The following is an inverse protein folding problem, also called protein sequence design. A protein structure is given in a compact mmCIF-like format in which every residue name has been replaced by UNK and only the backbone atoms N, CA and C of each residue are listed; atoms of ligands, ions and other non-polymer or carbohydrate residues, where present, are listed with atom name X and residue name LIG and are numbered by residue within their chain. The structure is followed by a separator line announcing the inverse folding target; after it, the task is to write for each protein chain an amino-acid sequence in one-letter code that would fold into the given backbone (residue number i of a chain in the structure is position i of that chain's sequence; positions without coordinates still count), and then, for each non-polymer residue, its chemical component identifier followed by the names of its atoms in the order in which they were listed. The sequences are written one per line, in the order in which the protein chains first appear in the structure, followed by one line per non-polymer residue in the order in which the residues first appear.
data_IF_761644888377
#
_entry.id   IF_761644888377
#
_cell.length_a   1.000
_cell.length_b   1.000
_cell.length_c   1.000
_cell.angle_alpha   90.00
_cell.angle_beta   90.00
_cell.angle_gamma   90.00
#
_symmetry.space_group_name_H-M   'P 1'
#
loop_
_entity.id
_entity.type
_entity.pdbx_description
1 polymer ?
#
# COMPACT_ATOMS: atom_id res chain seq x y z
N UNK A 1 -28.29 37.68 -49.77
CA UNK A 1 -28.51 36.95 -48.41
C UNK A 1 -28.46 35.86 -47.81
N UNK A 2 -27.41 35.70 -47.34
CA UNK A 2 -26.49 34.57 -46.13
C UNK A 2 -26.82 35.02 -45.17
N UNK A 3 -27.54 34.06 -44.24
CA UNK A 3 -27.83 33.73 -43.00
C UNK A 3 -27.10 33.31 -42.70
N UNK A 4 -26.29 33.68 -41.90
CA UNK A 4 -25.22 32.97 -40.90
C UNK A 4 -25.65 32.30 -39.58
N UNK A 5 -25.72 31.52 -39.27
CA UNK A 5 -26.50 30.88 -38.36
C UNK A 5 -25.33 30.53 -37.38
N UNK A 6 -25.06 31.64 -36.46
CA UNK A 6 -24.30 31.02 -35.42
C UNK A 6 -24.85 30.41 -33.85
N UNK A 7 -24.49 29.12 -34.07
CA UNK A 7 -24.95 28.46 -33.22
C UNK A 7 -24.09 29.33 -31.48
N UNK A 8 -25.26 29.11 -30.61
CA UNK A 8 -25.13 29.70 -29.34
C UNK A 8 -24.08 28.46 -28.73
N UNK A 9 -23.18 28.79 -28.44
CA UNK A 9 -22.63 27.66 -27.49
C UNK A 9 -23.58 27.78 -26.24
N UNK A 10 -23.52 26.45 -25.86
CA UNK A 10 -24.05 26.06 -24.50
C UNK A 10 -23.01 26.57 -23.14
N UNK A 11 -23.52 27.10 -22.23
CA UNK A 11 -22.64 27.34 -21.10
C UNK A 11 -22.07 26.11 -20.27
N UNK A 12 -20.81 25.90 -20.68
CA UNK A 12 -19.84 24.77 -20.12
C UNK A 12 -20.10 25.01 -18.26
N UNK A 13 -20.81 23.72 -17.82
CA UNK A 13 -20.84 23.60 -16.58
C UNK A 13 -19.21 23.64 -15.93
N UNK A 14 -19.41 24.23 -14.45
CA UNK A 14 -18.50 24.29 -13.89
C UNK A 14 -18.15 23.22 -12.90
N UNK A 15 -16.87 22.73 -12.76
CA UNK A 15 -16.38 21.13 -12.26
C UNK A 15 -17.08 21.59 -10.83
N UNK A 16 -17.95 20.36 -10.83
CA UNK A 16 -18.45 19.87 -9.32
C UNK A 16 -17.31 20.43 -8.14
N UNK A 17 -17.76 21.06 -7.39
CA UNK A 17 -16.52 20.71 -5.92
C UNK A 17 -16.15 19.37 -5.58
N UNK A 18 -15.05 19.18 -6.14
CA UNK A 18 -14.25 17.74 -5.79
C UNK A 18 -15.48 16.92 -4.69
N UNK A 19 -15.65 15.54 -5.65
CA UNK A 19 -15.51 14.63 -4.89
C UNK A 19 -14.34 14.04 -3.87
N UNK A 20 -14.42 14.13 -2.62
CA UNK A 20 -13.25 13.51 -1.63
C UNK A 20 -13.07 11.78 -1.99
N UNK A 21 -11.72 11.84 -2.84
CA UNK A 21 -11.72 10.35 -2.56
C UNK A 21 -10.48 9.41 -1.78
N UNK A 22 -11.25 9.01 -0.44
CA UNK A 22 -10.56 8.56 0.93
C UNK A 22 -10.51 7.24 0.07
N UNK A 23 -9.11 6.95 0.72
CA UNK A 23 -8.46 5.57 0.69
C UNK A 23 -8.56 4.91 2.35
N UNK A 24 -9.11 3.91 2.67
CA UNK A 24 -8.83 3.01 4.53
C UNK A 24 -8.23 1.93 4.04
N UNK A 25 -7.03 1.32 5.22
CA UNK A 25 -6.83 0.23 5.39
C UNK A 25 -7.65 -0.62 6.52
N UNK A 26 -8.49 -1.62 5.98
CA UNK A 26 -9.36 -1.84 6.71
C UNK A 26 -8.46 -3.21 8.04
N UNK A 27 -8.35 -2.89 9.41
CA UNK A 27 -8.03 -4.15 10.05
C UNK A 27 -9.18 -4.13 11.30
N UNK A 28 -9.67 -5.15 11.33
CA UNK A 28 -10.49 -5.92 11.88
C UNK A 28 -11.88 -6.31 11.66
N UNK A 29 -12.93 -6.71 12.17
CA UNK A 29 -14.33 -6.93 11.98
C UNK A 29 -15.28 -5.86 11.99
N UNK A 30 -14.90 -4.73 12.39
CA UNK A 30 -15.97 -3.69 12.76
C UNK A 30 -15.41 -2.42 11.82
N UNK A 31 -14.17 -2.00 11.30
CA UNK A 31 -13.56 -0.81 11.18
C UNK A 31 -12.03 -1.05 10.35
N UNK A 32 -12.01 0.65 9.64
CA UNK A 32 -10.41 0.71 9.29
C UNK A 32 -9.95 2.03 9.26
N UNK A 33 -8.82 2.67 9.14
CA UNK A 33 -7.67 3.36 8.74
C UNK A 33 -7.76 4.18 7.82
N UNK A 34 -8.69 5.52 8.08
CA UNK A 34 -8.33 6.28 6.55
C UNK A 34 -6.87 6.75 6.21
N UNK A 35 -6.38 6.07 5.43
CA UNK A 35 -5.03 6.50 4.46
C UNK A 35 -5.02 8.03 4.28
N UNK A 36 -5.83 8.51 3.57
CA UNK A 36 -5.92 9.47 3.27
C UNK A 36 -6.94 9.67 1.56
N UNK A 37 -6.62 11.11 1.04
CA UNK A 37 -7.73 11.24 0.07
C UNK A 37 -6.88 11.33 -1.07
N UNK A 38 -6.88 11.23 -2.34
CA UNK A 38 -6.54 11.70 -3.41
C UNK A 38 -6.98 12.67 -4.61
N UNK A 39 -7.87 13.16 -4.06
CA UNK A 39 -8.75 14.79 -4.82
C UNK A 39 -7.68 16.09 -5.22
N UNK A 40 -6.74 15.72 -3.76
CA UNK A 40 -5.63 17.25 -4.61
C UNK A 40 -4.39 16.66 -4.59
N UNK A 41 -3.54 17.47 -5.28
CA UNK A 41 -1.84 17.37 -5.39
C UNK A 41 -1.26 18.40 -4.41
N UNK A 42 -0.47 18.27 -3.57
CA UNK A 42 -0.26 16.66 -2.71
C UNK A 42 -1.36 16.08 -2.33
N UNK A 43 -1.07 14.94 -2.38
CA UNK A 43 -2.27 13.98 -1.76
C UNK A 43 -2.30 14.15 0.36
N UNK A 44 -3.58 14.24 0.39
CA UNK A 44 -3.80 14.42 2.06
C UNK A 44 -3.80 13.28 2.60
N UNK A 45 -2.94 13.35 3.92
CA UNK A 45 -2.79 12.13 5.05
C UNK A 45 -3.97 11.62 5.31
N UNK A 46 -4.55 10.54 5.94
CA UNK A 46 -5.37 10.33 7.08
C UNK A 46 -5.90 11.58 7.94
N UNK A 47 -5.34 12.36 8.53
CA UNK A 47 -5.33 12.97 9.27
C UNK A 47 -6.13 14.32 8.92
N UNK A 48 -5.75 15.05 7.55
CA UNK A 48 -6.53 15.75 6.64
C UNK A 48 -7.94 15.64 6.67
N UNK A 49 -7.89 14.28 5.86
CA UNK A 49 -9.04 13.35 5.68
C UNK A 49 -10.01 13.39 6.14
N UNK A 50 -9.78 12.43 7.59
CA UNK A 50 -10.79 12.04 8.27
C UNK A 50 -11.99 13.55 8.53
N UNK A 51 -12.30 15.04 8.73
CA UNK A 51 -12.56 16.03 8.86
C UNK A 51 -13.26 16.17 7.89
N UNK A 52 -13.18 15.87 7.11
CA UNK A 52 -13.79 16.15 5.50
C UNK A 52 -14.86 15.10 5.22
N UNK A 53 -14.75 13.61 5.47
CA UNK A 53 -15.90 13.05 5.10
C UNK A 53 -17.22 12.86 6.34
N UNK A 54 -18.05 12.59 5.48
CA UNK A 54 -19.26 12.73 5.52
C UNK A 54 -19.91 11.32 6.83
N UNK A 55 -19.33 10.22 6.38
CA UNK A 55 -20.26 9.01 6.69
C UNK A 55 -21.02 8.45 6.23
N UNK A 56 -20.96 8.37 4.64
CA UNK A 56 -21.68 7.77 3.89
C UNK A 56 -21.34 7.59 2.65
N UNK A 57 -19.64 7.31 2.76
CA UNK A 57 -19.04 7.62 1.57
C UNK A 57 -18.73 5.62 0.98
N UNK A 58 -19.14 5.40 -0.29
CA UNK A 58 -19.01 4.11 -1.11
C UNK A 58 -17.62 3.99 -1.40
N UNK A 59 -17.06 2.54 -0.79
CA UNK A 59 -15.98 2.37 -0.90
C UNK A 59 -16.01 0.96 -2.23
N UNK A 60 -14.89 0.51 -3.06
CA UNK A 60 -14.71 -0.63 -3.44
C UNK A 60 -13.75 -1.54 -2.29
N UNK A 61 -14.11 -2.90 -2.20
CA UNK A 61 -12.98 -3.35 -1.32
C UNK A 61 -12.02 -4.62 -2.32
N UNK A 62 -10.77 -4.30 -1.60
CA UNK A 62 -10.18 -4.85 -2.40
C UNK A 62 -9.35 -5.94 -1.57
N UNK A 63 -8.64 -6.97 -1.87
CA UNK A 63 -7.71 -7.90 -1.16
C UNK A 63 -6.27 -7.80 -2.21
N UNK A 64 -5.18 -8.84 -2.07
CA UNK A 64 -4.10 -8.76 -3.17
C UNK A 64 -4.58 -9.54 -4.11
N UNK A 65 -5.22 -10.40 -3.93
CA UNK A 65 -6.18 -11.51 -4.70
C UNK A 65 -7.49 -10.93 -5.50
N UNK A 66 -7.96 -9.94 -5.50
CA UNK A 66 -8.88 -9.32 -5.94
C UNK A 66 -9.99 -8.33 -5.48
N UNK A 67 -10.91 -8.08 -5.49
CA UNK A 67 -12.22 -7.33 -5.02
C UNK A 67 -12.86 -8.10 -4.45
N UNK A 68 -13.72 -7.84 -3.30
CA UNK A 68 -14.04 -8.53 -2.20
C UNK A 68 -15.34 -7.96 -2.28
N UNK A 69 -16.02 -7.09 -2.48
CA UNK A 69 -17.08 -6.32 -2.33
C UNK A 69 -17.59 -4.93 -2.17
N UNK A 70 -18.29 -4.62 -1.29
CA UNK A 70 -18.45 -2.75 -1.74
C UNK A 70 -18.81 -2.34 -0.17
N UNK A 71 -18.43 -1.53 0.39
CA UNK A 71 -18.93 -0.87 1.48
C UNK A 71 -19.51 0.51 2.04
N UNK A 72 -20.03 1.41 2.98
CA UNK A 72 -20.11 2.48 3.24
C UNK A 72 -19.61 2.80 4.52
N UNK A 73 -18.65 3.88 4.84
CA UNK A 73 -17.66 4.04 5.59
C UNK A 73 -19.09 4.84 6.61
N UNK A 74 -18.33 4.73 7.60
CA UNK A 74 -18.87 5.88 9.01
C UNK A 74 -18.51 6.71 9.16
N UNK A 75 -19.00 8.17 9.77
CA UNK A 75 -18.06 9.20 9.93
C UNK A 75 -16.58 9.11 10.65
N UNK A 76 -15.62 9.78 10.52
CA UNK A 76 -14.42 9.34 11.33
C UNK A 76 -14.40 10.15 12.38
N UNK A 77 -13.82 8.75 13.69
CA UNK A 77 -13.50 9.43 14.72
C UNK A 77 -11.81 8.59 15.01
N UNK A 78 -11.47 9.04 16.40
CA UNK A 78 -10.22 8.99 16.73
C UNK A 78 -10.70 8.42 18.00
N UNK A 79 -9.41 7.39 18.60
CA UNK A 79 -9.58 6.78 19.22
C UNK A 79 -7.90 6.93 20.40
N UNK A 80 -8.37 7.14 21.76
CA UNK A 80 -6.55 6.73 22.32
C UNK A 80 -5.96 5.46 22.72
N UNK A 81 -4.81 5.09 22.51
CA UNK A 81 -4.23 5.83 21.78
C UNK A 81 -3.24 6.83 20.97
N UNK A 82 -3.76 6.70 19.71
CA UNK A 82 -4.03 7.02 18.50
C UNK A 82 -4.49 8.12 18.26
N UNK A 83 -4.79 9.33 18.55
CA UNK A 83 -5.98 10.75 18.57
C UNK A 83 -5.31 11.51 17.19
N UNK A 84 -4.59 10.67 16.44
CA UNK A 84 -3.98 11.96 14.60
C UNK A 84 -5.03 10.52 14.03
N UNK A 85 -5.23 9.17 14.60
CA UNK A 85 -5.98 8.22 13.38
C UNK A 85 -7.20 8.14 13.58
N UNK A 86 -7.58 8.48 12.07
CA UNK A 86 -9.26 8.56 11.79
C UNK A 86 -9.32 7.07 11.42
N UNK A 87 -10.17 6.43 12.43
CA UNK A 87 -10.97 5.41 12.04
C UNK A 87 -12.61 5.74 11.59
N UNK A 88 -13.06 4.36 10.71
CA UNK A 88 -14.02 4.54 9.87
C UNK A 88 -14.94 3.09 9.99
N UNK A 89 -16.05 2.71 10.73
CA UNK A 89 -16.40 1.70 10.76
C UNK A 89 -17.26 0.93 9.16
N UNK A 90 -17.63 0.18 8.94
CA UNK A 90 -17.66 -0.56 7.09
C UNK A 90 -19.09 -0.83 7.69
N UNK A 91 -20.77 -0.49 7.04
CA UNK A 91 -21.44 -1.40 6.75
C UNK A 91 -21.89 -1.75 5.06
N UNK A 92 -22.32 -2.96 4.92
CA UNK A 92 -22.12 -3.77 6.10
C UNK A 92 -20.51 -4.44 6.45
N UNK A 93 -20.56 -4.79 7.73
CA UNK A 93 -19.06 -4.95 8.06
C UNK A 93 -18.48 -5.90 7.60
N UNK A 94 -17.16 -5.87 7.93
CA UNK A 94 -16.68 -6.56 6.20
C UNK A 94 -16.00 -7.55 7.29
N UNK A 95 -15.84 -8.79 6.45
CA UNK A 95 -15.66 -10.45 7.18
C UNK A 95 -14.14 -10.62 6.50
N UNK A 96 -12.82 -10.75 7.32
CA UNK A 96 -11.59 -10.59 6.73
C UNK A 96 -10.85 -12.35 7.28
N UNK A 97 -11.14 -12.29 6.14
CA UNK A 97 -9.96 -13.40 5.15
C UNK A 97 -8.64 -13.04 5.15
N UNK A 98 -8.77 -12.05 4.83
CA UNK A 98 -7.01 -11.28 4.27
C UNK A 98 -7.16 -10.05 5.19
N UNK A 99 -5.78 -9.25 4.78
CA UNK A 99 -6.05 -7.88 4.82
C UNK A 99 -6.80 -7.38 3.62
N UNK A 100 -7.92 -6.15 3.81
CA UNK A 100 -8.70 -5.06 2.98
C UNK A 100 -8.29 -4.23 2.64
N UNK A 101 -8.23 -3.35 1.52
CA UNK A 101 -7.98 -1.95 1.26
C UNK A 101 -9.50 -1.58 0.74
N UNK A 102 -10.07 -0.50 1.77
CA UNK A 102 -10.92 0.16 0.37
C UNK A 102 -10.99 1.57 -0.27
N UNK A 103 -10.92 1.29 -1.30
CA UNK A 103 -10.76 2.79 -2.03
C UNK A 103 -12.39 3.32 -2.64
N UNK A 104 -12.49 4.36 -2.15
CA UNK A 104 -13.33 5.47 -3.12
C UNK A 104 -13.08 5.80 -3.87
N UNK A 105 -14.35 5.67 -5.25
CA UNK A 105 -13.79 6.56 -6.47
C UNK A 105 -14.61 5.62 -7.58
N UNK A 106 -15.18 5.86 -8.67
CA UNK A 106 -16.06 5.89 -9.73
C UNK A 106 -15.47 4.64 -10.67
N UNK A 107 -13.80 4.55 -10.78
CA UNK A 107 -13.02 4.16 -11.62
C UNK A 107 -12.61 2.43 -10.81
N UNK A 108 -12.08 1.61 -11.37
CA UNK A 108 -11.53 0.42 -11.17
C UNK A 108 -10.36 0.58 -10.57
N UNK A 109 -10.42 0.27 -9.05
CA UNK A 109 -8.85 0.16 -8.49
C UNK A 109 -7.90 -0.69 -8.63
N UNK A 110 -8.42 -1.79 -9.57
CA UNK A 110 -7.45 -3.23 -9.54
C UNK A 110 -7.79 -3.37 -11.51
N UNK A 111 -7.45 -2.67 -12.20
CA UNK A 111 -7.27 -2.84 -13.72
C UNK A 111 -6.77 -3.69 -13.98
N UNK A 112 -5.60 -4.42 -13.08
CA UNK A 112 -4.91 -5.33 -13.58
C UNK A 112 -4.54 -6.27 -12.22
N UNK A 113 -4.28 -7.52 -11.97
CA UNK A 113 -4.45 -8.60 -11.25
C UNK A 113 -3.14 -9.11 -10.53
N UNK A 114 -2.65 -8.60 -9.56
CA UNK A 114 -1.01 -9.50 -9.46
C UNK A 114 -0.91 -10.84 -9.16
N UNK A 115 -0.27 -11.54 -9.90
CA UNK A 115 0.24 -13.10 -9.85
C UNK A 115 1.12 -12.99 -8.77
N UNK A 116 1.14 -13.80 -7.68
CA UNK A 116 1.92 -14.59 -7.13
C UNK A 116 2.20 -15.47 -7.32
N UNK A 117 3.70 -15.68 -7.19
CA UNK A 117 4.61 -16.57 -7.42
C UNK A 117 5.47 -17.28 -6.26
N UNK A 118 5.78 -18.84 -6.58
CA UNK A 118 6.60 -19.71 -5.62
C UNK A 118 7.96 -18.60 -5.17
N UNK A 119 7.88 -18.72 -3.84
CA UNK A 119 8.86 -18.08 -2.71
C UNK A 119 10.12 -18.70 -2.70
N UNK A 120 9.95 -19.94 -3.42
CA UNK A 120 11.47 -20.86 -3.77
C UNK A 120 12.37 -20.73 -5.01
N UNK A 121 11.83 -19.83 -5.37
CA UNK A 121 12.56 -19.52 -7.08
C UNK A 121 13.62 -19.64 -7.04
N UNK A 122 15.33 -20.09 -6.96
CA UNK A 122 16.60 -19.57 -7.06
C UNK A 122 16.53 -17.97 -7.40
N UNK A 123 16.23 -17.37 -8.46
CA UNK A 123 15.94 -16.03 -8.99
C UNK A 123 15.94 -15.19 -7.86
N UNK A 124 14.85 -15.36 -7.55
CA UNK A 124 14.43 -14.32 -6.55
C UNK A 124 15.40 -14.38 -4.98
N UNK A 125 15.93 -15.78 -4.44
CA UNK A 125 16.69 -15.92 -3.53
C UNK A 125 17.73 -15.38 -3.73
N UNK A 126 18.47 -15.37 -4.81
CA UNK A 126 19.63 -14.67 -5.14
C UNK A 126 19.64 -13.63 -5.01
N UNK A 127 18.76 -12.89 -5.51
CA UNK A 127 18.12 -11.17 -5.50
C UNK A 127 18.60 -11.05 -4.11
N UNK A 128 17.44 -11.40 -3.63
CA UNK A 128 17.12 -11.00 -2.04
C UNK A 128 18.96 -10.83 -1.60
N UNK A 129 19.47 -12.33 -1.66
CA UNK A 129 20.90 -12.46 -0.96
C UNK A 129 21.64 -11.28 -1.32
N UNK A 130 22.18 -10.79 -2.77
CA UNK A 130 22.47 -9.77 -3.30
C UNK A 130 22.07 -8.22 -2.25
N UNK A 131 20.73 -7.73 -2.25
CA UNK A 131 19.67 -6.76 -1.12
C UNK A 131 20.90 -7.02 -0.14
N UNK A 132 20.54 -7.52 0.60
CA UNK A 132 20.54 -8.24 2.27
C UNK A 132 22.78 -7.82 2.05
N UNK A 133 23.49 -8.49 1.09
CA UNK A 133 24.86 -7.84 1.04
C UNK A 133 24.87 -6.55 1.14
N UNK A 134 24.35 -5.68 0.06
CA UNK A 134 24.15 -4.78 -0.30
C UNK A 134 23.96 -3.38 1.16
N UNK A 135 23.12 -4.01 2.07
CA UNK A 135 22.90 -3.52 3.14
C UNK A 135 23.57 -3.59 4.01
N UNK A 136 24.22 -4.79 4.11
CA UNK A 136 25.56 -5.60 5.58
C UNK A 136 24.85 -6.04 6.10
N UNK A 137 24.09 -7.08 5.66
CA UNK A 137 23.78 -8.28 6.18
C UNK A 137 24.85 -9.48 5.09
N UNK A 138 25.49 -10.20 5.57
CA UNK A 138 25.46 -11.20 4.94
C UNK A 138 25.22 -12.78 5.47
N UNK A 139 24.16 -13.41 4.95
CA UNK A 139 23.72 -14.61 5.52
C UNK A 139 23.39 -15.54 4.60
N UNK A 140 23.26 -16.87 4.96
CA UNK A 140 22.56 -17.95 4.14
C UNK A 140 21.17 -18.08 4.52
N UNK A 141 20.68 -17.86 5.35
CA UNK A 141 19.18 -18.08 6.09
C UNK A 141 18.42 -16.87 4.97
N UNK A 142 18.34 -17.38 3.31
CA UNK A 142 17.29 -16.51 2.83
C UNK A 142 15.47 -17.01 3.07
N UNK A 143 14.84 -16.22 3.35
CA UNK A 143 13.39 -16.48 3.40
C UNK A 143 12.74 -15.48 2.93
N UNK A 144 12.15 -15.79 1.42
CA UNK A 144 11.05 -14.96 0.95
C UNK A 144 9.90 -15.13 1.22
N UNK A 145 9.07 -14.21 1.28
CA UNK A 145 7.33 -14.26 2.08
C UNK A 145 6.63 -14.03 0.74
N UNK A 146 7.00 -13.19 -0.19
CA UNK A 146 5.97 -12.73 -1.54
C UNK A 146 6.67 -12.61 -2.42
N UNK A 147 6.40 -12.97 -3.49
CA UNK A 147 7.31 -12.76 -5.03
C UNK A 147 6.31 -12.28 -5.52
N UNK A 148 5.31 -11.33 -6.18
CA UNK A 148 4.31 -10.52 -6.93
C UNK A 148 4.90 -10.22 -7.74
N UNK A 149 3.82 -10.65 -9.19
CA UNK A 149 4.29 -9.80 -10.29
C UNK A 149 3.29 -9.49 -11.38
N UNK A 150 3.56 -7.89 -11.60
CA UNK A 150 2.44 -7.30 -11.72
C UNK A 150 2.72 -6.14 -12.85
N UNK A 151 2.06 -5.39 -13.87
CA UNK A 151 2.29 -4.48 -14.36
C UNK A 151 1.59 -3.02 -13.82
N UNK A 152 2.95 -2.33 -13.26
CA UNK A 152 2.58 -1.45 -12.63
C UNK A 152 2.12 -0.06 -13.41
N UNK A 153 2.59 0.00 -14.51
CA UNK A 153 2.78 1.10 -15.40
C UNK A 153 1.75 0.79 -16.53
N UNK A 154 1.16 -0.12 -17.31
CA UNK A 154 0.65 -0.32 -17.78
C UNK A 154 1.17 -0.64 -19.51
N UNK A 155 2.14 -0.55 -19.96
CA UNK A 155 3.33 -0.69 -20.64
C UNK A 155 2.89 -2.54 -21.01
N UNK A 156 2.58 -3.25 -20.01
CA UNK A 156 2.63 -4.73 -19.96
C UNK A 156 3.58 -5.52 -20.30
N UNK A 157 4.81 -4.63 -19.26
CA UNK A 157 6.02 -5.25 -18.65
C UNK A 157 5.57 -5.42 -17.25
N UNK A 158 6.07 -6.92 -16.70
CA UNK A 158 5.51 -6.89 -15.43
C UNK A 158 6.85 -6.64 -14.54
N UNK A 159 6.97 -5.69 -13.15
CA UNK A 159 7.56 -5.42 -12.49
C UNK A 159 7.83 -6.74 -11.69
N UNK A 160 8.76 -6.77 -10.63
CA UNK A 160 8.28 -7.94 -9.38
C UNK A 160 8.62 -7.35 -8.43
N UNK A 161 7.59 -7.41 -7.45
CA UNK A 161 7.84 -7.35 -5.58
C UNK A 161 8.13 -8.45 -4.86
N UNK A 162 8.96 -8.27 -4.39
CA UNK A 162 9.73 -9.18 -3.10
C UNK A 162 10.01 -8.92 -1.97
N UNK A 163 9.48 -9.96 -1.32
CA UNK A 163 9.19 -9.75 0.18
C UNK A 163 10.36 -10.49 0.90
N UNK A 164 10.79 -10.15 1.63
CA UNK A 164 11.86 -10.90 2.20
C UNK A 164 12.31 -10.65 3.58
N UNK A 165 12.09 -11.71 4.69
CA UNK A 165 11.70 -11.75 6.24
C UNK A 165 12.82 -12.78 6.72
N UNK A 166 12.84 -12.63 7.69
CA UNK A 166 13.71 -13.08 9.14
C UNK A 166 13.84 -12.33 10.25
N UNK A 167 12.75 -12.89 11.34
CA UNK A 167 12.96 -12.43 12.41
C UNK A 167 13.14 -13.44 13.25
N UNK A 168 14.04 -13.90 14.56
CA UNK A 168 14.50 -15.05 14.98
C UNK A 168 13.41 -14.80 16.09
N UNK A 169 12.51 -14.26 16.72
CA UNK A 169 11.70 -14.12 17.90
C UNK A 169 10.17 -13.74 17.62
N UNK A 170 9.67 -14.74 16.34
CA UNK A 170 8.71 -14.69 16.17
C UNK A 170 7.59 -15.97 16.99
N UNK A 171 7.98 -16.60 18.26
CA UNK A 171 7.17 -17.33 18.40
C UNK A 171 7.26 -17.21 20.18
N UNK A 172 7.87 -15.93 20.58
CA UNK A 172 7.90 -15.71 21.93
C UNK A 172 7.87 -14.35 22.63
N UNK A 173 6.98 -13.23 21.91
CA UNK A 173 7.03 -11.91 22.71
C UNK A 173 8.47 -11.46 22.74
N UNK A 174 8.65 -11.23 21.42
CA UNK A 174 10.50 -10.51 21.57
C UNK A 174 10.22 -9.63 20.07
N UNK A 175 9.59 -8.40 20.62
CA UNK A 175 10.06 -7.52 19.93
C UNK A 175 11.08 -6.52 19.37
N UNK A 176 11.74 -7.55 19.94
CA UNK A 176 13.30 -6.62 19.59
C UNK A 176 14.27 -7.43 18.32
N UNK A 177 14.37 -6.81 17.30
CA UNK A 177 15.78 -7.33 17.00
C UNK A 177 16.70 -7.99 17.03
N UNK A 178 16.99 -9.14 16.79
CA UNK A 178 18.30 -9.89 17.00
C UNK A 178 19.55 -10.14 15.78
N UNK A 179 20.90 -9.72 16.18
CA UNK A 179 21.71 -10.03 15.08
C UNK A 179 21.42 -11.32 14.02
N UNK A 180 21.39 -10.64 12.62
CA UNK A 180 20.82 -10.90 11.31
C UNK A 180 19.41 -10.97 11.00
N UNK A 181 18.65 -10.00 12.32
CA UNK A 181 17.29 -10.39 11.80
C UNK A 181 16.97 -9.04 10.35
N UNK A 182 16.01 -9.33 9.24
CA UNK A 182 15.48 -8.49 8.57
C UNK A 182 14.26 -8.63 8.27
N UNK A 183 13.63 -7.35 7.56
CA UNK A 183 12.56 -7.30 6.63
C UNK A 183 12.44 -6.31 5.94
N UNK A 184 12.68 -6.81 4.54
CA UNK A 184 12.78 -6.09 3.26
C UNK A 184 12.04 -6.43 2.02
N UNK A 185 11.28 -5.10 1.60
CA UNK A 185 10.64 -5.04 0.73
C UNK A 185 11.31 -4.58 -0.62
N UNK A 186 11.41 -5.23 -1.85
CA UNK A 186 12.24 -4.43 -2.97
C UNK A 186 11.44 -4.70 -4.32
N UNK A 187 11.16 -4.40 -5.25
CA UNK A 187 10.86 -3.89 -6.54
C UNK A 187 12.28 -4.33 -8.07
N UNK A 188 12.17 -5.43 -8.09
CA UNK A 188 13.10 -5.40 -9.52
C UNK A 188 12.25 -4.81 -10.68
N UNK A 189 12.84 -4.48 -11.71
CA UNK A 189 12.47 -3.73 -12.55
C UNK A 189 13.36 -4.31 -14.20
N UNK A 190 12.75 -5.03 -15.37
CA UNK A 190 13.55 -4.24 -16.55
C UNK A 190 13.71 -3.10 -17.44
N UNK A 191 14.84 -2.39 -17.26
CA UNK A 191 15.19 -1.17 -17.94
C UNK A 191 15.86 -1.48 -18.92
N UNK A 192 15.63 -1.26 -20.10
CA UNK A 192 15.75 -1.86 -21.30
C UNK A 192 16.12 -3.29 -21.38
N UNK A 193 17.74 -3.97 -21.25
CA UNK A 193 17.77 -4.73 -21.53
C UNK A 193 18.26 -5.47 -19.75
N UNK A 194 18.55 -4.44 -18.77
CA UNK A 194 19.12 -4.81 -17.53
C UNK A 194 17.49 -4.76 -16.52
N UNK A 195 17.66 -5.76 -15.53
CA UNK A 195 17.15 -5.96 -14.65
C UNK A 195 17.61 -4.77 -13.13
N UNK A 196 16.86 -3.89 -13.35
CA UNK A 196 17.13 -2.89 -11.76
C UNK A 196 16.39 -3.14 -10.70
N UNK A 197 17.14 -3.10 -9.18
CA UNK A 197 16.68 -3.52 -8.18
C UNK A 197 16.55 -2.43 -7.35
N UNK A 198 15.24 -1.71 -6.98
CA UNK A 198 15.39 -0.44 -5.75
C UNK A 198 14.58 -1.04 -4.38
N UNK A 199 15.25 -0.78 -3.37
CA UNK A 199 14.79 -1.06 -2.28
C UNK A 199 13.26 -0.20 -1.95
N UNK A 200 11.97 -0.42 -1.63
CA UNK A 200 10.98 0.05 -1.41
C UNK A 200 10.67 0.09 0.18
N UNK A 201 11.33 -0.81 1.18
CA UNK A 201 11.08 -0.52 2.72
C UNK A 201 12.39 -1.94 2.95
N UNK A 202 13.06 -1.32 4.40
CA UNK A 202 13.80 -1.91 5.11
C UNK A 202 14.49 -2.04 6.01
N UNK A 203 13.77 -2.51 6.91
CA UNK A 203 14.87 -2.92 8.07
C UNK A 203 15.86 -4.34 8.64
N UNK A 204 17.18 -3.80 8.69
CA UNK A 204 18.40 -5.19 8.35
C UNK A 204 19.11 -4.62 9.63
N UNK A 205 19.00 -5.66 10.64
CA UNK A 205 20.02 -5.61 11.93
C UNK A 205 21.45 -6.22 11.82
N UNK A 206 22.33 -6.21 11.26
CA UNK A 206 23.33 -7.56 11.22
C UNK A 206 24.28 -6.96 12.36
N UNK A 207 24.08 -6.35 13.24
CA UNK A 207 24.94 -6.22 14.85
C UNK A 207 23.75 -5.34 15.77
N UNK A 208 21.88 -6.16 15.70
CA UNK A 208 21.59 -5.39 16.93
C UNK A 208 22.15 -5.40 18.00
N UNK A 209 21.38 -3.98 19.06
CA UNK A 209 22.25 -3.78 19.93
C UNK A 209 21.18 -4.02 21.56
N UNK A 210 19.94 -4.48 21.24
CA UNK A 210 19.07 -4.48 21.93
C UNK A 210 18.21 -3.26 21.94
N UNK A 211 16.74 -3.41 21.90
CA UNK A 211 16.28 -2.15 22.37
C UNK A 211 15.42 -1.77 20.57
N UNK A 212 15.65 -1.66 19.71
CA UNK A 212 15.27 -1.79 18.25
C UNK A 212 14.07 -3.25 17.58
N UNK A 213 13.06 -2.08 17.80
CA UNK A 213 11.65 -2.99 17.25
C UNK A 213 11.77 -3.69 15.96
N UNK A 214 11.52 -4.27 15.30
CA UNK A 214 11.93 -4.97 13.75
C UNK A 214 10.03 -5.18 14.02
N UNK A 215 9.89 -4.75 12.64
CA UNK A 215 8.41 -4.96 11.84
C UNK A 215 8.49 -5.85 10.77
N UNK A 216 7.89 -6.66 10.71
CA UNK A 216 7.32 -7.45 9.55
C UNK A 216 6.69 -6.70 8.56
N UNK A 217 7.19 -6.38 7.09
CA UNK A 217 6.67 -5.60 6.24
C UNK A 217 6.20 -6.43 4.90
N UNK A 218 4.73 -6.46 4.88
CA UNK A 218 4.41 -7.55 3.91
C UNK A 218 3.72 -5.93 3.16
N UNK A 219 3.82 -6.56 1.10
CA UNK A 219 2.56 -5.73 0.25
C UNK A 219 1.29 -6.41 0.37
N UNK A 220 0.20 -5.41 0.91
CA UNK A 220 -1.33 -5.93 1.16
C UNK A 220 -2.06 -5.73 -0.05
N UNK A 221 -1.54 -4.82 -0.90
CA UNK A 221 -2.37 -4.45 -2.04
C UNK A 221 -1.67 -3.63 -3.27
N UNK A 222 -2.40 -3.73 -4.12
CA UNK A 222 -1.16 -3.00 -5.48
C UNK A 222 -2.30 -2.75 -6.53
N UNK A 223 -2.96 -1.80 -5.90
CA UNK A 223 -3.84 -0.82 -6.55
C UNK A 223 -3.66 0.67 -7.03
N UNK A 224 -4.73 1.28 -8.29
CA UNK A 224 -4.81 2.22 -8.54
C UNK A 224 -5.80 3.55 -7.23
N UNK A 225 -5.22 3.54 -6.64
CA UNK A 225 -5.70 4.60 -5.60
C UNK A 225 -6.43 5.94 -5.63
N UNK A 226 -6.00 6.67 -6.96
CA UNK A 226 -6.04 7.69 -7.83
C UNK A 226 -6.66 8.01 -8.89
N UNK A 227 -6.76 6.46 -9.57
CA UNK A 227 -7.78 6.76 -10.61
C UNK A 227 -6.68 7.00 -12.16
N UNK A 228 -5.43 6.98 -11.85
CA UNK A 228 -4.57 7.58 -13.19
C UNK A 228 -3.98 6.47 -13.87
N UNK A 229 -4.42 5.33 -13.78
CA UNK A 229 -3.98 4.16 -14.50
C UNK A 229 -3.14 3.56 -14.15
N UNK A 230 -1.87 4.15 -13.34
CA UNK A 230 -0.50 3.42 -12.76
C UNK A 230 -1.35 2.67 -11.20
N UNK A 231 -0.61 1.87 -11.14
CA UNK A 231 -0.82 0.95 -9.88
C UNK A 231 0.03 1.60 -8.59
N UNK A 232 -0.47 1.64 -7.55
CA UNK A 232 0.63 2.19 -6.37
C UNK A 232 0.52 0.66 -5.29
N UNK A 233 1.73 0.68 -4.83
CA UNK A 233 1.73 -0.76 -3.69
C UNK A 233 1.99 0.03 -2.04
N UNK A 234 0.78 -0.69 -1.78
CA UNK A 234 0.23 -0.66 -0.08
C UNK A 234 1.44 -1.72 0.61
N UNK A 235 2.03 -0.79 1.82
CA UNK A 235 3.36 -2.31 2.07
C UNK A 235 2.89 -1.70 3.71
N UNK A 236 2.43 -3.21 4.77
CA UNK A 236 2.19 -2.83 5.72
C UNK A 236 3.34 -3.19 6.36
N UNK A 237 3.58 -2.93 7.67
CA UNK A 237 4.37 -2.76 8.59
C UNK A 237 3.68 -3.40 10.03
N UNK A 238 4.06 -4.46 10.56
CA UNK A 238 3.12 -4.93 12.13
C UNK A 238 4.34 -5.74 12.92
N UNK A 239 4.10 -5.52 13.98
CA UNK A 239 4.20 -5.85 14.83
C UNK A 239 3.08 -5.88 16.13
N UNK A 240 3.82 -6.72 17.71
CA UNK A 240 2.76 -7.56 18.25
C UNK A 240 1.42 -6.08 18.80
N UNK A 241 2.41 -4.93 19.05
CA UNK A 241 1.90 -3.91 20.07
C UNK A 241 1.27 -2.94 18.93
N UNK A 242 1.49 -2.80 17.75
CA UNK A 242 1.24 -1.40 16.61
C UNK A 242 1.28 -2.15 15.10
N UNK A 243 1.41 -1.19 14.31
CA UNK A 243 1.94 -1.39 12.68
C UNK A 243 1.24 0.12 12.08
N UNK A 244 1.68 0.36 11.21
CA UNK A 244 1.74 1.25 9.74
C UNK A 244 1.28 0.63 8.38
N UNK A 245 0.51 1.52 8.16
CA UNK A 245 0.62 1.19 6.45
C UNK A 245 0.99 2.21 5.35
N UNK A 246 1.93 1.99 4.72
CA UNK A 246 2.57 3.28 3.55
C UNK A 246 2.12 2.77 1.97
N UNK A 247 1.83 3.76 1.48
CA UNK A 247 1.35 3.62 0.15
C UNK A 247 2.34 4.27 -0.78
N UNK A 248 3.06 3.45 -1.76
CA UNK A 248 4.21 4.10 -2.50
C UNK A 248 3.70 4.35 -4.22
N UNK A 249 3.93 5.18 -4.91
CA UNK A 249 3.87 5.73 -5.99
C UNK A 249 4.98 4.88 -6.66
N UNK A 250 5.24 4.69 -8.16
CA UNK A 250 6.32 4.15 -8.80
C UNK A 250 6.60 5.55 -9.54
N UNK A 251 7.62 6.01 -8.92
CA UNK A 251 8.52 7.41 -9.51
C UNK A 251 9.65 6.92 -10.85
N UNK A 252 10.06 6.83 -11.89
CA UNK A 252 10.67 6.30 -12.77
C UNK A 252 10.59 4.77 -12.63
N UNK A 253 11.96 4.37 -11.92
CA UNK A 253 12.19 2.86 -11.43
C UNK A 253 12.49 2.83 -10.35
N UNK A 254 12.01 3.56 -9.16
CA UNK A 254 12.10 3.22 -8.13
C UNK A 254 10.58 3.36 -7.15
N UNK A 255 9.88 2.97 -6.35
CA UNK A 255 8.77 3.05 -5.74
C UNK A 255 9.17 4.58 -4.68
N UNK A 256 8.26 5.11 -4.35
CA UNK A 256 8.39 6.62 -3.38
C UNK A 256 7.02 6.46 -2.96
N UNK A 257 7.62 6.35 -1.48
CA UNK A 257 6.56 6.78 -0.19
C UNK A 257 5.86 8.34 -0.24
N UNK A 258 4.34 8.17 -0.33
CA UNK A 258 3.62 8.99 -0.28
C UNK A 258 3.35 9.79 0.91
N UNK A 259 2.27 10.72 1.19
CA UNK A 259 1.73 11.24 2.23
C UNK A 259 0.92 10.13 2.65
N UNK A 260 0.24 9.23 2.11
CA UNK A 260 -0.86 8.16 2.62
C UNK A 260 -0.39 7.06 3.57
N UNK A 261 -1.26 6.86 4.47
CA UNK A 261 -0.82 6.37 5.54
C UNK A 261 -1.39 6.28 7.27
N UNK A 262 -1.32 5.15 7.29
CA UNK A 262 -2.21 5.20 9.08
C UNK A 262 -1.64 4.19 9.97
N UNK A 263 -1.05 4.10 10.97
CA UNK A 263 -0.56 3.33 12.21
C UNK A 263 -1.12 3.83 13.55
N UNK A 264 -0.66 2.68 14.42
CA UNK A 264 -0.94 3.46 15.68
C UNK A 264 0.19 2.19 16.30
N UNK A 265 0.75 2.60 17.83
CA UNK A 265 1.75 2.07 18.11
C UNK A 265 3.28 2.34 17.36
N UNK A 266 3.59 3.23 16.58
CA UNK A 266 4.77 3.33 16.03
C UNK A 266 5.67 4.51 16.61
#
# INVERSE_FOLDING_TARGET
VTADRRAASAPTAAPATGSIAPIANIYGINGGCVLGSTDTEPWRTGEATGPLLAGDERYQLYTLSGPVGEATGSTPFSEIPCPATQNIEMTPPVQLDAPVIAVSGDWNAMPRVPTLTSTEQEVYQQAAAEVLRGLGLETDDIRLEQVIRIDLEGDGSEEVLVTATRISQETGGGVLADPGDYSVVFLRKLVGETVETSIVEQQVYPLAQGGEVVFRSVVEGVLDVDGDGMLEVLVTNSYYEGGYMTVYRLNGHSLEASELGCGCGV
#
